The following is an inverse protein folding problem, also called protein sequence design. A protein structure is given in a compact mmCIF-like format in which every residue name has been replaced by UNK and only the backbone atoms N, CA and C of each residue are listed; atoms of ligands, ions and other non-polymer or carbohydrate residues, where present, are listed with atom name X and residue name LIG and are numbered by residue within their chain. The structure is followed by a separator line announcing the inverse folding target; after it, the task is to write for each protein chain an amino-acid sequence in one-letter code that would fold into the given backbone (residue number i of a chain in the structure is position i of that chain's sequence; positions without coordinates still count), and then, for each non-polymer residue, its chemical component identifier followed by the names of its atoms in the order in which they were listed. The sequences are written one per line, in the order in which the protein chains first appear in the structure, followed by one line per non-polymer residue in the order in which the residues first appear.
data_IF_924692973661
#
_entry.id   IF_924692973661
#
_cell.length_a   1.000
_cell.length_b   1.000
_cell.length_c   1.000
_cell.angle_alpha   90.00
_cell.angle_beta   90.00
_cell.angle_gamma   90.00
#
_symmetry.space_group_name_H-M   'P 1'
#
loop_
_entity.id
_entity.type
_entity.pdbx_description
1 polymer ?
#
# COMPACT_ATOMS: atom_id res chain seq x y z
N UNK A 1 50.39 19.40 9.38
CA UNK A 1 50.29 18.58 8.69
C UNK A 1 50.13 17.42 8.74
N UNK A 2 49.14 16.65 7.73
CA UNK A 2 48.47 15.53 8.03
C UNK A 2 47.27 15.65 8.02
N UNK A 3 46.70 16.03 8.00
CA UNK A 3 44.85 15.85 8.91
C UNK A 3 43.83 15.71 7.62
N UNK A 4 44.04 16.02 6.31
CA UNK A 4 43.20 15.53 5.13
C UNK A 4 43.81 14.40 4.70
N UNK A 5 43.89 13.06 5.15
CA UNK A 5 44.49 12.09 4.76
C UNK A 5 42.98 10.73 4.82
N UNK A 6 42.15 11.26 5.71
CA UNK A 6 41.18 10.23 5.65
C UNK A 6 39.35 10.91 4.96
N UNK A 7 40.08 10.79 3.66
CA UNK A 7 38.92 10.88 2.79
C UNK A 7 38.70 10.15 1.84
N UNK A 8 37.44 10.00 1.95
CA UNK A 8 37.17 8.50 1.31
C UNK A 8 37.41 8.52 -0.21
N UNK A 9 38.50 8.20 -1.28
CA UNK A 9 38.93 8.04 -2.92
C UNK A 9 37.26 7.73 -3.43
N UNK A 10 36.00 8.50 -3.43
CA UNK A 10 34.55 8.05 -4.37
C UNK A 10 35.22 8.11 -5.64
N UNK A 11 34.56 7.76 -6.85
CA UNK A 11 35.30 7.43 -7.94
C UNK A 11 34.40 9.20 -8.50
N UNK A 12 35.33 10.09 -9.06
CA UNK A 12 35.10 11.31 -9.96
C UNK A 12 33.96 11.12 -10.86
N UNK A 13 32.67 11.82 -10.74
CA UNK A 13 31.51 11.73 -11.56
C UNK A 13 31.53 12.98 -11.99
N UNK A 14 31.70 13.14 -13.69
CA UNK A 14 32.05 13.97 -14.88
C UNK A 14 30.51 14.33 -14.84
N UNK A 15 30.20 15.74 -15.14
CA UNK A 15 28.79 15.99 -14.83
C UNK A 15 28.58 16.42 -16.66
N UNK A 16 28.47 15.97 -17.57
CA UNK A 16 28.25 16.44 -18.80
C UNK A 16 27.88 15.19 -20.07
N UNK A 17 28.85 13.87 -19.44
CA UNK A 17 28.51 12.91 -20.51
C UNK A 17 27.87 11.90 -20.43
N UNK A 18 27.27 11.65 -21.68
CA UNK A 18 25.70 10.48 -21.71
C UNK A 18 26.42 9.47 -21.38
N UNK A 19 26.81 8.13 -21.04
CA UNK A 19 26.97 7.07 -20.94
C UNK A 19 25.72 6.28 -22.08
N UNK A 20 25.67 5.74 -23.05
CA UNK A 20 24.67 4.85 -23.80
C UNK A 20 24.52 3.27 -23.31
N UNK A 21 22.92 3.46 -23.61
CA UNK A 21 22.04 2.20 -23.19
C UNK A 21 22.77 0.33 -23.26
N UNK A 22 23.05 -0.15 -22.39
CA UNK A 22 22.67 -1.44 -22.40
C UNK A 22 21.52 -1.88 -21.82
N UNK A 23 20.40 -2.24 -22.69
CA UNK A 23 19.02 -2.69 -22.61
C UNK A 23 19.36 -3.89 -22.08
N UNK A 24 18.66 -4.09 -20.52
CA UNK A 24 18.95 -5.32 -19.62
C UNK A 24 17.16 -6.06 -20.34
N UNK A 25 16.87 -7.04 -20.37
CA UNK A 25 15.77 -7.57 -20.64
C UNK A 25 14.95 -7.26 -19.31
N UNK A 26 13.41 -7.19 -19.63
CA UNK A 26 12.72 -6.89 -18.48
C UNK A 26 12.17 -8.39 -17.74
N UNK A 27 12.67 -8.55 -16.79
CA UNK A 27 11.91 -10.02 -15.98
C UNK A 27 10.76 -9.30 -15.44
N UNK A 28 9.82 -9.67 -16.09
CA UNK A 28 8.46 -9.77 -15.32
C UNK A 28 8.50 -9.79 -14.30
N UNK A 29 8.22 -9.24 -12.96
CA UNK A 29 8.54 -9.57 -11.62
C UNK A 29 7.03 -9.45 -11.50
N UNK A 30 6.13 -10.62 -11.46
CA UNK A 30 4.94 -11.84 -11.21
C UNK A 30 5.23 -11.02 -9.75
N UNK A 31 4.50 -10.19 -9.25
CA UNK A 31 3.63 -9.92 -7.65
C UNK A 31 3.51 -10.89 -6.76
N UNK A 32 4.65 -11.90 -6.44
CA UNK A 32 3.89 -12.64 -5.48
C UNK A 32 3.73 -11.69 -4.89
N UNK A 33 1.74 -11.70 -4.36
CA UNK A 33 1.79 -11.54 -3.26
C UNK A 33 2.07 -12.37 -2.39
N UNK A 34 3.18 -11.65 -1.50
CA UNK A 34 3.94 -12.56 0.16
C UNK A 34 2.25 -12.93 0.51
N UNK A 35 1.83 -14.05 0.58
CA UNK A 35 0.59 -14.25 1.83
C UNK A 35 1.88 -14.02 3.69
N UNK A 36 1.86 -13.10 3.52
CA UNK A 36 2.06 -12.62 4.91
C UNK A 36 1.23 -12.69 5.47
N UNK A 37 1.31 -13.64 6.20
CA UNK A 37 0.48 -14.26 7.28
C UNK A 37 0.17 -13.50 8.66
N UNK A 38 -0.23 -12.12 8.44
CA UNK A 38 -0.06 -10.93 9.49
C UNK A 38 -1.10 -11.68 9.69
N UNK A 39 -1.03 -11.61 11.50
CA UNK A 39 -2.32 -11.86 12.86
C UNK A 39 -2.93 -10.64 12.58
N UNK A 40 -4.16 -11.53 11.42
CA UNK A 40 -5.15 -10.95 11.43
C UNK A 40 -5.93 -10.28 12.53
N UNK A 41 -6.18 -9.05 12.86
CA UNK A 41 -6.95 -9.00 13.77
C UNK A 41 -8.25 -8.96 13.19
N UNK A 42 -9.31 -10.19 13.24
CA UNK A 42 -10.44 -10.76 13.28
C UNK A 42 -11.71 -9.93 13.72
N UNK A 43 -11.02 -8.04 14.56
CA UNK A 43 -12.45 -7.82 15.20
C UNK A 43 -11.52 -6.32 15.25
N UNK A 44 -11.82 -4.89 14.77
CA UNK A 44 -11.26 -4.18 14.76
C UNK A 44 -12.37 -2.71 15.41
N UNK A 45 -12.59 -2.57 16.47
CA UNK A 45 -13.61 -1.61 16.88
C UNK A 45 -14.76 -2.38 16.66
N UNK A 46 -15.98 -1.90 15.58
CA UNK A 46 -17.46 -2.28 15.17
C UNK A 46 -17.02 -3.48 13.71
N UNK A 47 -15.92 -3.31 13.28
CA UNK A 47 -15.21 -3.94 12.04
C UNK A 47 -15.25 -5.76 11.83
N UNK A 48 -15.29 -6.49 11.52
CA UNK A 48 -14.75 -7.77 11.65
C UNK A 48 -14.41 -7.88 10.05
N UNK A 49 -13.52 -9.07 10.09
CA UNK A 49 -13.20 -10.08 9.07
C UNK A 49 -14.40 -10.75 8.12
N UNK A 50 -14.70 -10.42 6.75
CA UNK A 50 -15.98 -11.58 6.18
C UNK A 50 -15.09 -12.38 5.86
N UNK A 51 -15.76 -13.88 6.29
CA UNK A 51 -15.02 -15.04 5.70
C UNK A 51 -15.60 -15.49 4.42
N UNK A 52 -17.54 -15.42 4.09
CA UNK A 52 -17.64 -15.97 2.83
C UNK A 52 -18.28 -14.42 2.24
N UNK A 53 -18.78 -14.54 0.65
CA UNK A 53 -18.70 -13.50 -0.22
C UNK A 53 -20.31 -13.16 0.23
N UNK A 54 -21.38 -14.55 0.61
CA UNK A 54 -22.47 -14.02 1.06
C UNK A 54 -23.02 -13.05 2.39
N UNK A 55 -21.80 -13.05 2.98
CA UNK A 55 -21.59 -11.84 3.88
C UNK A 55 -21.25 -10.28 3.58
N UNK A 56 -20.57 -10.49 1.98
CA UNK A 56 -20.23 -8.98 1.54
C UNK A 56 -21.74 -8.33 0.93
N UNK A 57 -21.70 -7.91 2.16
CA UNK A 57 -23.06 -6.86 1.28
C UNK A 57 -23.89 -5.78 2.88
N UNK A 58 -23.99 -4.57 2.17
CA UNK A 58 -24.44 -3.36 3.16
C UNK A 58 -23.09 -2.51 3.40
N UNK A 59 -22.56 -1.75 4.40
CA UNK A 59 -21.52 -1.38 4.85
C UNK A 59 -20.40 -1.80 4.62
N UNK A 60 -19.43 -1.86 4.28
CA UNK A 60 -17.47 -2.42 4.30
C UNK A 60 -17.10 -1.18 4.33
N UNK A 61 -15.43 -1.93 4.58
CA UNK A 61 -14.37 -0.81 4.34
C UNK A 61 -13.52 -2.28 3.77
N UNK A 62 -12.83 -1.52 3.14
CA UNK A 62 -11.63 -2.30 2.88
C UNK A 62 -9.95 -1.43 3.14
N UNK A 63 -9.24 -2.62 3.45
CA UNK A 63 -7.82 -2.36 3.89
C UNK A 63 -7.17 -3.10 3.10
N UNK A 64 -6.09 -1.73 2.52
CA UNK A 64 -4.97 -2.15 1.63
C UNK A 64 -3.53 -3.10 2.40
N UNK A 65 -3.32 -2.28 3.28
CA UNK A 65 -1.79 -2.30 3.88
C UNK A 65 -2.67 -2.05 5.57
N UNK A 66 -1.35 -2.34 6.36
CA UNK A 66 -1.44 -2.56 7.74
C UNK A 66 -2.06 -1.41 8.03
N UNK A 67 -3.48 -1.22 8.95
CA UNK A 67 -4.29 -0.31 9.50
C UNK A 67 -4.54 0.99 8.40
N UNK A 68 -4.34 0.47 6.81
CA UNK A 68 -4.91 1.85 6.07
C UNK A 68 -5.58 1.41 5.14
N UNK A 69 -6.97 2.45 5.11
CA UNK A 69 -8.27 2.13 4.30
C UNK A 69 -8.08 2.96 2.98
N UNK A 70 -8.75 2.58 2.55
CA UNK A 70 -8.99 3.59 0.72
C UNK A 70 -10.47 4.31 1.28
N UNK A 71 -9.22 5.57 1.10
CA UNK A 71 -10.11 6.65 1.40
C UNK A 71 -10.55 7.91 -0.18
N UNK A 72 -12.10 7.86 -0.18
CA UNK A 72 -12.74 8.86 -0.75
C UNK A 72 -12.12 10.00 -1.18
N UNK A 73 -11.66 10.97 -2.45
CA UNK A 73 -11.63 12.53 -2.66
C UNK A 73 -12.55 13.09 -3.09
N UNK A 74 -12.93 14.41 -2.71
CA UNK A 74 -14.18 14.99 -3.38
C UNK A 74 -13.87 14.93 -4.85
N UNK A 75 -12.55 15.42 -5.27
CA UNK A 75 -12.15 15.24 -7.19
C UNK A 75 -12.93 13.84 -7.52
N UNK A 76 -13.40 12.69 -6.94
CA UNK A 76 -13.38 11.37 -7.66
C UNK A 76 -12.29 10.65 -8.20
N UNK A 77 -11.53 11.07 -7.04
CA UNK A 77 -10.22 9.81 -7.27
C UNK A 77 -10.40 8.78 -5.54
N UNK A 78 -9.52 8.11 -5.89
CA UNK A 78 -9.37 7.18 -4.90
C UNK A 78 -7.84 7.47 -4.24
N UNK A 79 -7.48 7.30 -2.99
CA UNK A 79 -6.54 7.51 -2.31
C UNK A 79 -6.33 6.68 -1.44
N UNK A 80 -5.02 5.87 -0.66
CA UNK A 80 -4.92 5.36 0.25
C UNK A 80 -4.78 6.56 1.81
N UNK A 81 -5.86 5.81 2.88
CA UNK A 81 -5.91 6.86 3.63
C UNK A 81 -4.47 6.97 4.94
N UNK A 82 -4.58 7.76 5.53
CA UNK A 82 -3.34 7.34 6.62
C UNK A 82 -3.30 6.30 7.28
N UNK A 83 -2.45 6.02 7.67
CA UNK A 83 -2.69 4.62 8.52
C UNK A 83 -2.95 4.90 10.19
N UNK A 84 -3.74 4.47 10.28
CA UNK A 84 -4.66 4.59 11.80
C UNK A 84 -3.84 3.82 12.70
N UNK A 85 -3.40 4.49 13.85
CA UNK A 85 -2.10 4.43 15.25
C UNK A 85 -2.69 3.38 16.13
N UNK A 86 -4.06 3.63 16.11
CA UNK A 86 -5.23 3.06 16.81
C UNK A 86 -6.01 2.25 16.54
N UNK A 87 -5.07 0.62 17.49
CA UNK A 87 -5.58 -0.52 17.55
C UNK A 87 -7.51 -0.81 17.00
N UNK A 88 -7.91 0.17 17.85
CA UNK A 88 -9.94 0.22 17.68
C UNK A 88 -10.25 1.01 17.23
N UNK A 89 -9.38 2.03 16.44
CA UNK A 89 -9.88 3.24 15.82
C UNK A 89 -10.63 2.42 14.04
N UNK A 90 -11.89 3.20 13.84
CA UNK A 90 -12.86 2.18 13.06
C UNK A 90 -12.51 3.19 11.81
N UNK A 91 -12.85 2.86 10.22
CA UNK A 91 -12.97 3.60 9.12
C UNK A 91 -13.57 4.89 9.06
N UNK A 92 -12.81 6.32 8.50
CA UNK A 92 -13.33 7.00 8.90
C UNK A 92 -14.74 7.46 7.56
N UNK A 93 -16.14 7.84 7.93
CA UNK A 93 -17.34 8.24 6.72
C UNK A 93 -16.33 7.79 5.34
N UNK A 94 -15.31 8.70 5.03
CA UNK A 94 -15.05 8.57 3.46
C UNK A 94 -14.17 7.28 3.30
N UNK A 95 -14.05 6.42 4.08
CA UNK A 95 -13.61 5.25 4.25
C UNK A 95 -14.82 3.98 3.91
N UNK A 96 -15.78 4.60 4.11
CA UNK A 96 -17.02 2.93 4.52
C UNK A 96 -17.37 3.34 2.90
N UNK A 97 -17.67 2.17 2.14
CA UNK A 97 -18.38 1.92 1.66
C UNK A 97 -19.71 1.12 1.44
N UNK A 98 -20.30 1.01 0.49
CA UNK A 98 -21.65 0.50 0.25
C UNK A 98 -21.50 -1.09 -0.58
N UNK A 99 -21.28 -2.27 -0.28
CA UNK A 99 -21.57 -3.57 -0.98
C UNK A 99 -22.48 -3.81 -1.73
N UNK A 100 -22.91 -3.41 -2.85
CA UNK A 100 -24.22 -4.55 -3.12
C UNK A 100 -24.29 -5.57 -4.38
N UNK A 101 -24.72 -6.33 -3.87
CA UNK A 101 -24.65 -7.66 -4.60
C UNK A 101 -25.34 -7.71 -5.50
N UNK A 102 -24.73 -7.49 -6.83
CA UNK A 102 -25.36 -8.08 -7.93
C UNK A 102 -25.63 -9.75 -8.38
N UNK A 103 -26.52 -10.02 -9.30
CA UNK A 103 -26.39 -11.40 -9.42
C UNK A 103 -25.36 -11.85 -10.67
N UNK A 104 -24.77 -12.62 -10.66
CA UNK A 104 -24.25 -13.26 -11.88
C UNK A 104 -24.82 -13.47 -12.39
N UNK A 105 -25.18 -13.69 -13.38
CA UNK A 105 -25.88 -14.41 -15.13
C UNK A 105 -25.90 -16.04 -15.06
#
# INVERSE_FOLDING_TARGET
MAEYSYVKSTKLVLKGTKAKSKKKKSKEKKRKREDEEETQLDIVGIWWTVTNFGEISGTIAIEMDKGTYIHALDNGLFTLGAPHKEVDEGPSPPEQFTAVKLSDS
#
